data_IF_251853264807
#
_entry.id   IF_251853264807
#
_cell.length_a   1.000
_cell.length_b   1.000
_cell.length_c   1.000
_cell.angle_alpha   90.00
_cell.angle_beta   90.00
_cell.angle_gamma   90.00
#
_symmetry.space_group_name_H-M   'P 1'
#
loop_
_entity.id
_entity.type
_entity.pdbx_description
1 polymer ?
#
# COMPACT_ATOMS: atom_id res chain seq x y z
N UNK A 1 20.89 -6.58 3.45
CA UNK A 1 19.38 -8.11 4.10
C UNK A 1 19.39 -8.78 5.59
N UNK A 2 20.19 -7.71 6.27
CA UNK A 2 20.83 -8.14 7.91
C UNK A 2 19.04 -8.79 8.25
N UNK A 3 18.09 -7.59 7.93
CA UNK A 3 17.02 -8.22 8.65
C UNK A 3 15.76 -9.01 8.24
N UNK A 4 15.94 -9.75 6.84
CA UNK A 4 15.24 -10.20 6.15
C UNK A 4 14.56 -11.37 7.05
N UNK A 5 15.84 -12.59 7.45
CA UNK A 5 15.93 -13.86 8.26
C UNK A 5 15.05 -13.58 9.34
N UNK A 6 14.53 -12.05 10.15
CA UNK A 6 13.69 -12.36 11.15
C UNK A 6 12.24 -11.90 10.50
N UNK A 7 12.35 -11.23 9.87
CA UNK A 7 10.97 -10.75 8.94
C UNK A 7 10.34 -11.89 7.96
N UNK A 8 10.83 -13.31 7.91
CA UNK A 8 11.04 -14.09 7.60
C UNK A 8 9.66 -14.65 8.26
N UNK A 9 10.85 -15.01 9.92
CA UNK A 9 10.32 -15.93 10.68
C UNK A 9 8.88 -15.56 11.51
N UNK A 10 9.17 -13.98 11.60
CA UNK A 10 7.91 -13.57 12.18
C UNK A 10 6.78 -13.48 11.07
N UNK A 11 6.93 -13.21 9.74
CA UNK A 11 5.57 -13.41 9.05
C UNK A 11 5.27 -15.30 8.66
N UNK A 12 5.95 -16.12 9.09
CA UNK A 12 5.42 -17.34 8.57
C UNK A 12 5.03 -17.95 10.02
N UNK A 13 5.43 -17.38 11.80
CA UNK A 13 4.98 -17.38 12.59
C UNK A 13 3.58 -16.67 12.66
N UNK A 14 3.00 -15.94 12.34
CA UNK A 14 2.48 -15.14 11.86
C UNK A 14 0.51 -15.78 10.87
N UNK A 15 1.04 -17.08 10.80
CA UNK A 15 0.29 -18.06 10.13
C UNK A 15 0.38 -18.19 8.52
N UNK A 16 1.73 -18.03 8.17
CA UNK A 16 2.01 -18.14 6.75
C UNK A 16 3.23 -19.21 6.47
N UNK A 17 3.34 -20.37 6.90
CA UNK A 17 4.24 -21.18 6.94
C UNK A 17 5.09 -21.27 5.91
N UNK A 18 4.44 -21.38 4.81
CA UNK A 18 4.82 -21.36 3.17
C UNK A 18 4.96 -20.42 2.46
N UNK A 19 4.30 -19.15 3.11
CA UNK A 19 4.55 -17.52 2.70
C UNK A 19 6.25 -17.12 2.62
N UNK A 20 6.52 -16.62 1.80
CA UNK A 20 7.37 -15.52 1.22
C UNK A 20 7.01 -13.97 1.72
N UNK A 21 8.08 -13.44 3.11
CA UNK A 21 7.63 -12.07 2.84
C UNK A 21 8.17 -11.47 2.14
N UNK A 22 9.49 -11.23 1.06
CA UNK A 22 9.05 -10.72 0.00
C UNK A 22 8.37 -10.51 -1.32
N UNK A 23 7.92 -11.62 -1.23
CA UNK A 23 6.38 -11.64 -2.28
C UNK A 23 5.57 -11.20 -1.92
N UNK A 24 4.96 -11.26 -0.42
CA UNK A 24 3.88 -10.62 -0.03
C UNK A 24 4.21 -8.70 0.06
N UNK A 25 5.37 -8.33 0.23
CA UNK A 25 5.98 -7.28 0.11
C UNK A 25 5.64 -6.65 -1.38
N UNK A 26 5.97 -7.31 -2.08
CA UNK A 26 5.80 -6.87 -3.72
C UNK A 26 4.47 -6.73 -4.36
N UNK A 27 3.27 -7.83 -3.54
CA UNK A 27 1.87 -7.77 -3.89
C UNK A 27 1.04 -6.57 -3.25
N UNK A 28 1.84 -6.01 -2.27
CA UNK A 28 1.66 -5.19 -1.49
C UNK A 28 2.30 -3.12 -1.81
N UNK A 29 3.48 -3.41 -2.35
CA UNK A 29 3.56 -2.62 -3.46
C UNK A 29 2.82 -2.79 -4.78
N UNK A 30 2.85 -3.40 -5.29
CA UNK A 30 1.66 -3.70 -6.99
C UNK A 30 0.49 -3.11 -6.50
N UNK A 31 -0.57 -3.41 -5.37
CA UNK A 31 -1.69 -2.83 -5.13
C UNK A 31 -1.43 -0.97 -5.07
N UNK A 32 -0.24 -0.66 -4.37
CA UNK A 32 -0.02 0.95 -3.57
C UNK A 32 0.18 1.40 -5.88
N UNK A 33 0.76 0.71 -6.27
CA UNK A 33 1.21 1.26 -7.72
C UNK A 33 0.11 1.64 -8.29
N UNK A 34 -1.11 0.66 -8.07
CA UNK A 34 -2.21 0.46 -8.97
C UNK A 34 -3.16 1.40 -8.59
N UNK A 35 -2.96 2.18 -7.61
CA UNK A 35 -4.08 2.90 -6.75
C UNK A 35 -4.31 4.02 -8.04
N UNK A 36 -5.82 5.00 -7.84
CA UNK A 36 -6.15 5.48 -9.44
C UNK A 36 -5.54 6.76 -9.17
N UNK A 37 -5.79 7.55 -9.94
CA UNK A 37 -5.41 8.91 -9.77
C UNK A 37 -6.46 9.79 -9.75
N UNK A 38 -6.81 10.51 -8.32
CA UNK A 38 -8.06 11.28 -8.60
C UNK A 38 -7.74 12.74 -8.51
N UNK A 39 -8.24 13.70 -9.08
CA UNK A 39 -8.61 14.72 -9.26
C UNK A 39 -9.59 15.47 -8.82
N UNK A 40 -9.08 16.50 -8.44
CA UNK A 40 -9.94 17.64 -7.88
C UNK A 40 -10.34 17.07 -6.35
N UNK A 41 -11.56 18.20 -5.37
CA UNK A 41 -11.98 18.24 -4.36
C UNK A 41 -12.42 16.37 -4.23
N UNK A 42 -12.02 16.23 -2.59
CA UNK A 42 -12.57 14.35 -2.40
C UNK A 42 -13.36 14.66 -1.31
N UNK A 43 -14.28 14.00 -1.55
CA UNK A 43 -15.46 14.51 -0.13
C UNK A 43 -15.56 13.24 0.53
N UNK A 44 -15.28 13.96 1.67
CA UNK A 44 -14.89 13.08 3.10
C UNK A 44 -16.38 13.20 3.94
N UNK A 45 -16.66 12.22 4.63
CA UNK A 45 -17.88 12.24 5.66
C UNK A 45 -17.09 11.15 7.02
N UNK A 46 -17.90 11.64 8.00
CA UNK A 46 -17.49 11.53 9.33
C UNK A 46 -18.38 10.78 10.21
N UNK A 47 -18.83 9.49 10.17
CA UNK A 47 -19.87 8.59 10.71
C UNK A 47 -19.33 8.30 11.85
N UNK A 48 -18.13 8.76 12.38
CA UNK A 48 -17.75 8.17 14.26
C UNK A 48 -16.14 9.24 14.13
N UNK A 49 -15.79 8.95 14.58
CA UNK A 49 -13.82 9.20 14.75
C UNK A 49 -13.34 9.62 13.52
N UNK A 50 -13.29 8.51 12.73
CA UNK A 50 -12.37 8.59 11.50
C UNK A 50 -13.22 8.84 10.23
N UNK A 51 -12.27 9.36 9.78
CA UNK A 51 -13.10 9.88 8.05
C UNK A 51 -13.18 9.18 6.97
N UNK A 52 -14.03 9.14 6.15
CA UNK A 52 -14.23 7.99 4.69
C UNK A 52 -14.35 8.66 3.86
N UNK A 53 -13.91 7.84 2.77
CA UNK A 53 -14.41 8.82 1.67
C UNK A 53 -16.51 8.48 1.27
N UNK A 54 -16.56 9.63 0.99
CA UNK A 54 -17.76 9.91 0.83
C UNK A 54 -18.40 8.96 -0.88
N UNK A 55 -17.58 8.83 -1.78
CA UNK A 55 -17.92 7.71 -2.15
C UNK A 55 -17.51 6.12 -2.29
N UNK A 56 -18.63 5.74 -2.36
CA UNK A 56 -18.06 4.23 -1.77
C UNK A 56 -17.00 3.53 -3.28
N UNK A 57 -16.73 3.65 -4.09
CA UNK A 57 -15.91 3.20 -4.48
C UNK A 57 -14.26 3.29 -4.72
N UNK A 58 -14.25 5.03 -3.93
CA UNK A 58 -13.05 4.70 -3.17
C UNK A 58 -12.50 4.68 -1.52
N UNK A 59 -13.76 4.23 -1.07
CA UNK A 59 -13.28 3.81 0.41
C UNK A 59 -13.41 2.16 0.32
N UNK A 60 -13.81 1.46 -0.75
CA UNK A 60 -13.28 0.02 -0.72
C UNK A 60 -12.50 -0.25 -1.38
N UNK A 61 -11.62 0.40 -1.88
CA UNK A 61 -10.19 0.45 -2.13
C UNK A 61 -9.11 0.11 -1.07
N UNK A 62 -8.40 -0.91 -1.05
CA UNK A 62 -7.14 -1.31 -0.18
C UNK A 62 -6.97 0.46 0.28
N UNK A 63 -5.89 -0.31 1.75
CA UNK A 63 -5.61 0.55 2.67
C UNK A 63 -4.49 1.18 2.09
N UNK A 64 -3.76 0.60 1.16
CA UNK A 64 -2.16 0.70 0.68
C UNK A 64 -2.98 1.98 -0.57
N UNK A 65 -4.28 1.48 -1.41
CA UNK A 65 -4.29 2.78 -2.68
C UNK A 65 -5.10 3.75 -1.73
N UNK A 66 -6.09 3.51 -0.83
CA UNK A 66 -6.22 4.29 0.07
C UNK A 66 -5.49 5.93 0.58
N UNK A 67 -4.33 5.32 0.93
CA UNK A 67 -3.26 6.10 1.38
C UNK A 67 -2.41 6.89 0.29
N UNK A 68 -2.44 6.00 -0.64
CA UNK A 68 -1.96 7.09 -1.54
C UNK A 68 -2.58 7.84 -2.34
N UNK A 69 -4.38 7.68 -1.87
CA UNK A 69 -5.35 9.13 -2.80
C UNK A 69 -4.59 10.34 -1.37
N UNK A 70 -4.96 9.71 -0.47
CA UNK A 70 -4.67 10.98 1.05
C UNK A 70 -3.78 11.72 1.11
N UNK A 71 -2.35 11.06 0.31
CA UNK A 71 -1.10 12.20 0.51
C UNK A 71 -1.25 13.12 -0.40
N UNK A 72 -2.02 13.10 -1.76
CA UNK A 72 -2.59 13.71 -2.92
C UNK A 72 -1.54 13.43 -3.92
N UNK A 73 -1.77 13.83 -5.34
CA UNK A 73 -1.06 13.49 -6.56
C UNK A 73 0.52 13.78 -6.58
N UNK A 74 0.70 14.61 -5.97
CA UNK A 74 1.97 15.12 -6.20
C UNK A 74 2.76 14.19 -5.41
N UNK A 75 2.70 13.78 -3.89
CA UNK A 75 3.17 12.92 -2.92
C UNK A 75 3.01 11.58 -3.45
N UNK A 76 1.87 10.82 -4.42
CA UNK A 76 1.69 9.83 -4.91
C UNK A 76 2.20 9.30 -5.46
N UNK A 77 2.90 10.34 -6.20
CA UNK A 77 4.00 10.41 -7.99
C UNK A 77 5.57 10.42 -7.14
N UNK A 78 6.00 10.81 -6.40
CA UNK A 78 7.21 10.79 -5.92
C UNK A 78 7.24 9.42 -5.32
N UNK A 79 6.17 9.06 -4.42
CA UNK A 79 5.91 7.25 -3.74
C UNK A 79 6.15 6.41 -4.72
N UNK A 80 5.23 6.72 -5.75
CA UNK A 80 5.05 5.32 -6.41
C UNK A 80 6.62 5.30 -7.22
N UNK A 81 7.56 6.38 -7.72
CA UNK A 81 9.03 6.06 -8.06
C UNK A 81 10.12 5.53 -6.93
N UNK A 82 9.64 5.92 -5.67
CA UNK A 82 10.74 4.80 -4.86
C UNK A 82 9.81 3.69 -4.37
N UNK A 83 8.90 3.09 -4.71
CA UNK A 83 7.68 2.02 -4.78
C UNK A 83 8.58 1.01 -5.41
N UNK A 84 8.57 1.64 -6.91
CA UNK A 84 9.07 0.78 -8.34
C UNK A 84 10.78 0.41 -7.79
N UNK A 85 11.61 1.52 -7.13
CA UNK A 85 12.74 1.39 -6.81
C UNK A 85 12.88 0.18 -5.86
N UNK A 86 12.03 0.18 -4.96
CA UNK A 86 12.23 -1.04 -3.78
C UNK A 86 11.72 -1.92 -4.80
N UNK A 87 10.91 -2.30 -5.57
CA UNK A 87 10.14 -3.27 -5.85
C UNK A 87 11.63 -3.88 -6.97
N UNK A 88 12.09 -3.28 -7.55
CA UNK A 88 13.07 -3.64 -8.50
C UNK A 88 14.34 -4.50 -7.55
N UNK A 89 14.91 -3.90 -6.66
CA UNK A 89 15.62 -4.77 -5.64
C UNK A 89 15.00 -5.51 -5.02
N UNK A 90 14.27 -6.15 -4.61
CA UNK A 90 13.41 -7.20 -4.39
C UNK A 90 13.13 -8.53 -5.21
N UNK A 91 12.97 -8.07 -6.70
CA UNK A 91 12.72 -9.33 -7.55
C UNK A 91 14.10 -9.58 -8.29
N UNK A 92 15.48 -8.76 -7.78
CA UNK A 92 16.73 -9.11 -8.60
C UNK A 92 17.04 -10.25 -8.24
#
# INVERSE_FOLDING_TARGET
MRFYPLLQSEYQAMGFPHGHFNDRVVEAIDDMLAAPEVTGPIRLVQPKVHYRYADPLLEKLSAGRKIMIRVGPANAARLKKVLRAIRAELVR
#
